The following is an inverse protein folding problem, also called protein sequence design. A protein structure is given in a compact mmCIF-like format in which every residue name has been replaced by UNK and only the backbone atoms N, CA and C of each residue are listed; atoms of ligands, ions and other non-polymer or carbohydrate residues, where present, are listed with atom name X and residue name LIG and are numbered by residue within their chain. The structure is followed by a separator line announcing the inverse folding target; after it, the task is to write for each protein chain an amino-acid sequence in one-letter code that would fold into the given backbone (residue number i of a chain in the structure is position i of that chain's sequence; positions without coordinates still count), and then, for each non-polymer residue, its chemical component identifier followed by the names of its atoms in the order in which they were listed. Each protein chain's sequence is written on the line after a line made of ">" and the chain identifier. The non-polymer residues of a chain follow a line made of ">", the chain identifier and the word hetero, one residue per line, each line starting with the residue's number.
data_IF_784193375151
#
_entry.id   IF_784193375151
#
_cell.length_a   1.000
_cell.length_b   1.000
_cell.length_c   1.000
_cell.angle_alpha   90.00
_cell.angle_beta   90.00
_cell.angle_gamma   90.00
#
_symmetry.space_group_name_H-M   'P 1'
#
loop_
_entity.id
_entity.type
_entity.pdbx_description
1 polymer ?
#
# COMPACT_ATOMS: atom_id res chain seq x y z
N UNK A 1 -14.00 6.72 -1.34
CA UNK A 1 -14.84 7.39 -0.33
C UNK A 1 -14.37 8.67 0.08
N UNK A 2 -12.78 9.48 -0.30
CA UNK A 2 -12.81 10.43 -0.74
C UNK A 2 -13.49 10.89 -1.51
N UNK A 3 -13.55 11.11 -2.92
CA UNK A 3 -13.83 11.12 -4.28
C UNK A 3 -15.63 11.89 -3.54
N UNK A 4 -15.88 10.95 -3.11
CA UNK A 4 -17.54 11.32 -2.39
C UNK A 4 -17.87 11.71 -0.85
N UNK A 5 -16.58 12.57 -0.43
CA UNK A 5 -16.35 13.11 0.54
C UNK A 5 -17.01 12.78 1.90
N UNK A 6 -16.80 11.74 2.24
CA UNK A 6 -16.97 10.41 3.22
C UNK A 6 -16.14 10.38 4.03
N UNK A 7 -15.91 11.35 5.49
CA UNK A 7 -15.38 11.30 6.19
C UNK A 7 -15.17 9.88 7.09
N UNK A 8 -13.62 9.20 7.96
CA UNK A 8 -13.59 8.39 9.00
C UNK A 8 -14.23 9.13 10.27
N UNK A 9 -14.49 10.30 10.60
CA UNK A 9 -15.32 10.45 11.81
C UNK A 9 -14.06 10.83 12.98
N UNK A 10 -13.43 10.61 12.71
CA UNK A 10 -11.89 11.33 13.48
C UNK A 10 -10.80 11.63 12.73
N UNK A 11 -9.77 12.45 13.53
CA UNK A 11 -8.56 13.02 12.74
C UNK A 11 -7.64 13.53 13.86
N UNK A 12 -5.87 12.93 13.45
CA UNK A 12 -5.27 13.57 14.35
C UNK A 12 -4.83 15.04 14.27
N UNK A 13 -4.58 16.01 15.69
CA UNK A 13 -4.86 17.45 16.24
C UNK A 13 -3.66 17.91 14.38
N UNK A 14 -2.90 17.60 14.27
CA UNK A 14 -1.83 18.28 13.58
C UNK A 14 -1.99 18.09 11.87
N UNK A 15 -3.03 16.89 11.98
CA UNK A 15 -3.76 16.77 10.55
C UNK A 15 -4.67 17.69 9.68
N UNK A 16 -4.51 18.02 8.38
CA UNK A 16 -5.59 18.84 7.16
C UNK A 16 -6.84 17.05 7.62
N UNK A 17 -7.95 18.01 6.68
CA UNK A 17 -9.14 17.16 6.03
C UNK A 17 -8.27 16.20 5.54
N UNK A 18 -8.90 15.00 4.78
CA UNK A 18 -8.48 13.87 4.44
C UNK A 18 -8.12 14.35 2.72
N UNK A 19 -9.01 14.81 2.29
CA UNK A 19 -9.03 15.81 0.77
C UNK A 19 -7.93 16.87 0.91
N UNK A 20 -7.73 17.66 1.78
CA UNK A 20 -6.67 18.56 1.67
C UNK A 20 -5.83 17.74 2.28
N UNK A 21 -5.36 16.90 3.25
CA UNK A 21 -3.95 16.04 3.35
C UNK A 21 -3.20 15.02 1.97
N UNK A 22 -4.02 14.47 0.98
CA UNK A 22 -3.89 14.05 0.03
C UNK A 22 -3.51 15.55 -1.10
N UNK A 23 -4.18 16.61 -1.06
CA UNK A 23 -3.89 17.42 -2.02
C UNK A 23 -2.48 18.47 -2.03
N UNK A 24 -2.61 18.21 -0.11
CA UNK A 24 -0.92 18.96 0.13
C UNK A 24 0.18 17.82 -0.12
N UNK A 25 0.15 16.18 0.15
CA UNK A 25 1.09 15.45 0.38
C UNK A 25 1.69 15.55 -1.44
N UNK A 26 0.47 14.96 -2.47
CA UNK A 26 1.16 14.98 -3.64
C UNK A 26 1.94 16.36 -4.01
N UNK A 27 1.30 17.57 -3.95
CA UNK A 27 2.15 19.17 -3.95
C UNK A 27 3.15 18.88 -2.88
N UNK A 28 3.49 18.47 -2.29
CA UNK A 28 4.68 18.52 -1.48
C UNK A 28 5.34 17.27 -2.36
N UNK A 29 5.22 16.28 -3.16
CA UNK A 29 5.95 15.08 -3.76
C UNK A 29 6.47 15.87 -5.00
N UNK A 30 5.53 16.72 -5.70
CA UNK A 30 6.01 17.18 -7.28
C UNK A 30 6.68 18.53 -6.30
N UNK A 31 6.18 19.22 -5.89
CA UNK A 31 7.14 20.69 -5.25
C UNK A 31 9.15 20.20 -5.15
N UNK A 32 9.28 18.71 -3.98
CA UNK A 32 10.24 17.86 -3.97
C UNK A 32 10.83 17.39 -5.31
N UNK A 33 10.01 16.70 -6.09
CA UNK A 33 10.80 16.21 -7.71
C UNK A 33 11.25 17.48 -8.61
N UNK A 34 10.53 18.54 -8.29
CA UNK A 34 11.32 19.99 -9.11
C UNK A 34 12.46 20.26 -8.70
N UNK A 35 12.84 19.95 -7.79
CA UNK A 35 14.01 20.26 -7.30
C UNK A 35 15.53 19.43 -7.79
N UNK A 36 14.86 17.98 -7.82
CA UNK A 36 15.84 17.37 -8.69
C UNK A 36 15.63 17.35 -10.22
N UNK A 37 14.87 18.84 -10.47
CA UNK A 37 14.73 18.99 -12.22
C UNK A 37 13.83 18.00 -12.65
N UNK A 38 12.67 17.53 -12.01
CA UNK A 38 11.92 15.93 -12.54
C UNK A 38 10.50 17.47 -12.71
N UNK A 39 9.41 16.79 -13.70
CA UNK A 39 8.79 17.24 -13.82
C UNK A 39 7.96 17.57 -12.79
N UNK A 40 7.60 16.03 -12.43
CA UNK A 40 6.64 15.84 -11.55
C UNK A 40 7.41 14.91 -9.89
N UNK A 41 6.46 13.85 -8.91
CA UNK A 41 7.37 12.66 -8.63
C UNK A 41 6.97 11.51 -9.44
N UNK A 42 5.62 11.59 -10.42
CA UNK A 42 5.73 10.20 -11.50
C UNK A 42 7.11 10.30 -12.19
N UNK A 43 7.62 11.24 -12.73
CA UNK A 43 8.34 11.32 -13.63
C UNK A 43 9.88 10.62 -13.37
N UNK A 44 9.96 10.74 -11.72
CA UNK A 44 11.61 10.51 -11.37
C UNK A 44 11.71 8.87 -11.66
N UNK A 45 12.82 9.31 -12.00
CA UNK A 45 13.16 7.13 -11.89
C UNK A 45 13.33 6.41 -10.55
N UNK A 46 12.32 4.60 -10.56
CA UNK A 46 11.85 4.02 -9.07
C UNK A 46 12.61 4.41 -8.27
N UNK A 47 14.08 4.56 -8.24
CA UNK A 47 14.85 4.42 -7.01
C UNK A 47 14.85 6.10 -6.48
N UNK A 48 14.55 6.88 -7.19
CA UNK A 48 14.22 8.42 -6.58
C UNK A 48 12.93 8.50 -6.13
N UNK A 49 12.03 7.95 -6.46
CA UNK A 49 10.59 7.86 -5.97
C UNK A 49 10.56 6.95 -4.65
N UNK A 50 11.53 5.62 -4.81
CA UNK A 50 11.86 5.11 -3.49
C UNK A 50 12.40 5.88 -2.08
N UNK A 51 13.55 6.61 -2.58
CA UNK A 51 14.10 7.82 -1.37
C UNK A 51 13.23 8.56 -1.28
N UNK A 52 12.56 9.38 -1.80
CA UNK A 52 11.34 10.45 -1.60
C UNK A 52 9.86 9.76 -0.96
N UNK A 53 9.56 8.43 -1.19
CA UNK A 53 8.83 7.72 -0.47
C UNK A 53 9.16 7.55 1.45
N UNK A 54 10.61 7.26 1.52
CA UNK A 54 11.24 6.82 2.27
C UNK A 54 11.43 8.24 3.44
N UNK A 55 11.64 9.25 2.55
CA UNK A 55 11.83 10.50 3.42
C UNK A 55 10.17 10.97 3.92
N UNK A 56 9.59 10.59 3.11
CA UNK A 56 7.67 10.99 3.85
C UNK A 56 7.87 9.86 5.17
N UNK A 57 8.11 8.59 5.03
CA UNK A 57 7.57 8.14 5.83
C UNK A 57 8.78 7.93 7.46
N UNK A 58 9.67 8.36 6.98
CA UNK A 58 10.58 8.82 8.12
C UNK A 58 10.34 10.17 8.63
N UNK A 59 9.17 11.05 8.01
CA UNK A 59 9.33 12.53 8.32
C UNK A 59 10.30 13.66 7.78
N UNK A 60 10.74 12.86 7.14
CA UNK A 60 12.08 14.26 6.70
C UNK A 60 11.95 14.63 5.72
N UNK A 61 10.95 14.41 4.52
CA UNK A 61 10.63 15.35 3.47
C UNK A 61 10.09 16.80 3.92
N UNK A 62 11.10 17.60 3.24
CA UNK A 62 10.88 19.54 3.37
C UNK A 62 10.07 19.69 2.35
N UNK A 63 8.96 20.34 2.30
CA UNK A 63 8.46 20.95 1.08
C UNK A 63 7.13 22.44 1.95
N UNK A 64 7.34 23.30 1.54
CA UNK A 64 6.33 24.66 1.67
C UNK A 64 4.40 24.04 1.42
N UNK A 65 4.79 23.53 0.44
CA UNK A 65 2.99 22.78 0.08
C UNK A 65 2.78 21.68 1.23
N UNK A 66 3.01 21.14 1.84
CA UNK A 66 3.13 20.42 3.39
C UNK A 66 2.06 21.56 4.13
N UNK A 67 2.33 22.67 4.64
CA UNK A 67 1.66 23.79 5.16
C UNK A 67 1.99 22.92 6.53
N UNK A 68 2.90 23.07 7.62
CA UNK A 68 3.12 22.49 8.23
C UNK A 68 2.41 21.08 8.53
N UNK A 69 1.54 20.58 7.84
CA UNK A 69 1.40 18.82 7.77
C UNK A 69 2.63 17.80 8.25
N UNK A 70 2.87 17.19 9.12
CA UNK A 70 3.58 16.19 9.34
C UNK A 70 3.77 15.39 8.04
N UNK A 71 4.81 15.14 7.63
CA UNK A 71 5.49 14.31 6.35
C UNK A 71 4.83 12.42 7.17
N UNK A 72 5.37 11.92 8.18
CA UNK A 72 5.08 10.85 8.95
C UNK A 72 3.62 10.45 9.48
N UNK A 73 2.85 11.86 9.71
CA UNK A 73 1.38 11.85 9.76
C UNK A 73 0.49 10.99 8.40
N UNK A 74 1.03 11.85 7.66
CA UNK A 74 0.30 11.66 6.58
C UNK A 74 0.79 10.25 5.66
N UNK A 75 1.51 9.85 5.47
CA UNK A 75 1.94 8.50 5.77
C UNK A 75 1.37 7.44 6.20
N UNK A 76 1.54 7.44 7.85
CA UNK A 76 0.90 6.22 8.26
C UNK A 76 -0.54 6.33 8.38
N UNK A 77 -1.38 7.22 8.38
CA UNK A 77 -2.78 7.72 8.40
C UNK A 77 -3.37 7.80 7.14
N UNK A 78 -2.63 8.03 5.99
CA UNK A 78 -3.27 8.11 4.76
C UNK A 78 -2.67 7.42 3.53
N UNK A 79 -0.81 7.34 3.42
CA UNK A 79 -0.36 6.96 2.39
C UNK A 79 -0.99 5.54 2.77
N UNK A 80 -0.22 4.88 4.15
CA UNK A 80 -0.54 3.69 4.12
C UNK A 80 -1.72 2.62 4.14
N UNK A 81 -3.07 3.58 4.26
CA UNK A 81 -4.35 3.38 4.38
C UNK A 81 -4.78 2.94 3.11
N UNK A 82 -4.77 3.72 2.63
CA UNK A 82 -5.48 4.48 1.30
C UNK A 82 -5.44 3.91 0.14
N UNK A 83 -3.36 3.69 -0.25
CA UNK A 83 -3.18 2.92 -1.11
C UNK A 83 -2.90 1.32 -1.05
N UNK A 84 -2.47 0.81 0.06
CA UNK A 84 -2.44 -0.23 0.49
C UNK A 84 -4.19 -0.65 -0.14
N UNK A 85 -5.24 0.00 1.20
CA UNK A 85 -6.44 -0.68 0.88
C UNK A 85 -6.87 -0.55 -0.42
N UNK A 86 -6.29 0.41 -1.29
CA UNK A 86 -6.83 0.43 -2.95
C UNK A 86 -6.52 -0.58 -3.58
N UNK A 87 -5.37 -1.17 -3.41
CA UNK A 87 -4.83 -2.31 -4.10
C UNK A 87 -5.24 -3.28 -3.46
N UNK A 88 -4.70 -3.53 -2.35
CA UNK A 88 -5.78 -5.55 -2.23
C UNK A 88 -7.08 -5.13 -2.10
N UNK A 89 -7.81 -4.13 -2.66
CA UNK A 89 -9.01 -4.02 -3.03
C UNK A 89 -9.31 -4.89 -4.19
N UNK A 90 -8.33 -5.30 -5.23
CA UNK A 90 -8.60 -5.74 -6.66
C UNK A 90 -8.06 -7.47 -5.88
N UNK A 91 -8.87 -8.22 -6.32
CA UNK A 91 -8.34 -10.03 -6.16
C UNK A 91 -7.21 -10.63 -6.60
N UNK A 92 -6.62 -9.99 -7.68
CA UNK A 92 -5.19 -10.19 -7.88
C UNK A 92 -4.06 -9.85 -7.53
N UNK A 93 -4.42 -8.96 -6.24
CA UNK A 93 -3.22 -8.49 -5.36
C UNK A 93 -3.26 -9.37 -4.08
N UNK A 94 -4.61 -10.29 -4.11
CA UNK A 94 -4.58 -11.12 -2.75
C UNK A 94 -3.51 -12.01 -3.49
N UNK A 95 -3.63 -12.84 -4.34
CA UNK A 95 -3.06 -13.80 -5.09
C UNK A 95 -1.18 -13.78 -4.55
N UNK A 96 -1.26 -12.41 -4.89
CA UNK A 96 0.83 -11.83 -4.53
C UNK A 96 0.77 -12.54 -3.19
N UNK A 97 0.02 -11.91 -2.00
CA UNK A 97 0.49 -12.26 -0.62
C UNK A 97 -0.04 -13.57 -0.45
N UNK A 98 -0.55 -14.75 -1.46
CA UNK A 98 -1.17 -15.94 -1.49
C UNK A 98 -2.36 -16.00 0.10
N UNK A 99 -3.44 -14.88 -0.16
CA UNK A 99 -4.13 -14.62 0.53
C UNK A 99 -5.43 -15.15 -0.93
N UNK A 100 -5.95 -16.34 -0.41
CA UNK A 100 -7.60 -16.92 -0.95
C UNK A 100 -8.30 -16.01 -1.50
N UNK A 101 -8.47 -14.82 -1.00
CA UNK A 101 -9.62 -14.15 -1.05
C UNK A 101 -11.14 -14.62 0.36
N UNK A 102 -11.85 -14.07 0.35
CA UNK A 102 -13.45 -14.38 0.75
C UNK A 102 -13.65 -15.89 -0.35
N UNK A 103 -14.76 -16.48 0.86
CA UNK A 103 -14.88 -17.60 0.46
C UNK A 103 -15.91 -17.70 -1.48
N UNK A 104 -16.26 -16.60 -1.37
CA UNK A 104 -17.55 -16.24 -2.45
C UNK A 104 -16.58 -15.33 -3.43
N UNK A 105 -16.90 -16.42 -4.89
CA UNK A 105 -17.81 -17.06 -4.93
C UNK A 105 -17.37 -18.37 -5.36
N UNK A 106 -16.00 -18.92 -5.34
CA UNK A 106 -15.29 -19.89 -5.80
C UNK A 106 -16.10 -21.05 -4.52
N UNK A 107 -16.10 -20.96 -2.97
CA UNK A 107 -16.49 -21.49 -2.00
C UNK A 107 -14.65 -22.33 -1.74
N UNK A 108 -14.85 -22.57 -0.04
CA UNK A 108 -13.43 -23.13 -0.03
C UNK A 108 -14.46 -24.78 0.44
N UNK A 109 -13.77 -25.66 -0.05
CA UNK A 109 -14.00 -27.11 -0.14
C UNK A 109 -13.77 -28.09 0.87
N UNK A 110 -12.37 -27.99 0.98
CA UNK A 110 -11.77 -28.62 2.42
C UNK A 110 -11.60 -27.54 3.33
N UNK A 111 -12.78 -27.67 4.90
CA UNK A 111 -12.71 -26.97 5.87
C UNK A 111 -12.21 -27.83 7.35
N UNK A 112 -11.65 -28.72 6.48
CA UNK A 112 -10.83 -29.72 7.95
C UNK A 112 -9.66 -29.31 7.77
N UNK A 113 -8.72 -29.39 9.56
CA UNK A 113 -7.86 -28.89 10.12
C UNK A 113 -6.53 -29.67 9.09
N UNK A 114 -5.54 -28.72 8.84
CA UNK A 114 -4.47 -28.90 7.57
C UNK A 114 -4.39 -29.83 6.43
N UNK A 115 -5.99 -29.14 6.00
CA UNK A 115 -6.14 -29.66 4.77
C UNK A 115 -6.75 -28.52 3.69
N UNK A 116 -5.86 -28.56 2.47
CA UNK A 116 -5.71 -27.28 1.66
C UNK A 116 -6.46 -27.88 0.60
N UNK A 117 -6.78 -26.72 -0.13
CA UNK A 117 -7.82 -27.07 -1.08
C UNK A 117 -6.55 -26.86 -2.68
N UNK A 118 -6.93 -27.62 -3.58
CA UNK A 118 -5.33 -27.92 -5.04
C UNK A 118 -5.12 -26.50 -5.36
N UNK A 119 -6.04 -25.11 -5.18
CA UNK A 119 -5.56 -24.18 -5.22
C UNK A 119 -4.72 -23.42 -4.70
N UNK A 120 -5.23 -24.07 -3.44
CA UNK A 120 -3.97 -23.04 -2.04
C UNK A 120 -2.98 -23.21 -2.08
N UNK A 121 -1.54 -21.79 -1.73
CA UNK A 121 -0.24 -22.50 -1.84
C UNK A 121 0.01 -23.06 -0.72
N UNK A 122 1.11 -23.68 -0.86
CA UNK A 122 2.21 -24.50 0.35
C UNK A 122 2.66 -22.89 1.63
N UNK A 123 2.69 -23.00 2.56
CA UNK A 123 3.07 -22.10 3.66
C UNK A 123 4.45 -22.69 3.52
N UNK A 124 5.58 -21.78 2.80
CA UNK A 124 7.13 -21.56 3.33
C UNK A 124 7.28 -21.81 4.24
N UNK A 125 7.86 -22.82 5.36
CA UNK A 125 8.65 -23.07 6.41
C UNK A 125 9.73 -22.73 6.65
N UNK A 126 10.81 -22.43 7.30
CA UNK A 126 12.14 -21.84 7.16
C UNK A 126 12.94 -23.21 7.33
N UNK A 127 14.11 -23.25 6.21
CA UNK A 127 14.74 -24.40 5.48
C UNK A 127 13.55 -25.33 4.67
N UNK A 128 12.85 -25.26 4.08
CA UNK A 128 11.65 -25.54 3.52
C UNK A 128 11.05 -24.50 2.45
N UNK A 129 12.03 -23.65 1.86
CA UNK A 129 11.11 -22.25 1.00
C UNK A 129 11.29 -23.23 -0.64
N UNK A 130 12.31 -23.83 -0.57
CA UNK A 130 12.90 -24.63 -2.33
C UNK A 130 11.67 -25.53 -2.11
N UNK A 131 10.70 -26.32 -1.59
CA UNK A 131 9.89 -27.23 -1.58
C UNK A 131 8.24 -26.68 -1.79
N UNK A 132 8.82 -25.81 -1.37
CA UNK A 132 7.19 -24.87 -1.29
C UNK A 132 6.75 -24.27 -2.74
N UNK A 133 8.24 -23.67 -3.09
CA UNK A 133 8.12 -23.14 -4.55
C UNK A 133 7.75 -24.43 -5.72
N UNK A 134 8.37 -25.34 -5.46
CA UNK A 134 8.08 -26.71 -6.56
C UNK A 134 6.84 -27.33 -6.14
N UNK A 135 6.03 -27.15 -4.82
CA UNK A 135 4.63 -27.23 -4.88
C UNK A 135 4.08 -26.19 -5.34
N UNK A 136 3.92 -24.82 -5.42
CA UNK A 136 3.39 -23.94 -5.44
C UNK A 136 3.77 -23.55 -7.17
N UNK A 137 4.36 -24.16 -7.81
CA UNK A 137 4.15 -23.82 -9.62
C UNK A 137 3.16 -24.99 -10.25
N UNK A 138 2.32 -25.30 -9.29
CA UNK A 138 1.14 -26.00 -9.97
C UNK A 138 0.01 -25.58 -9.08
N UNK A 139 0.08 -24.37 -8.46
CA UNK A 139 -0.98 -24.08 -8.12
C UNK A 139 -1.53 -22.57 -9.22
N UNK A 140 -2.74 -22.68 -9.48
CA UNK A 140 -3.17 -21.85 -10.53
C UNK A 140 -4.29 -21.17 -10.07
#
# INVERSE_FOLDING_TARGET
>A
QLASGKLKGFRFKDMPQPAEAWRRGLAALDEAASRDGAASFADLAPAAQDTMLKQVEDGTLQAEALRGMPPKSFWSQHVMHDVVGAYYAHPTAWSEIGWAGPASPRGYVRLDNDRRDPWEPVEATPGQEAKAERENKRVI
#
